data_IF_455907703932
#
_entry.id   IF_455907703932
#
_cell.length_a   1.000
_cell.length_b   1.000
_cell.length_c   1.000
_cell.angle_alpha   90.00
_cell.angle_beta   90.00
_cell.angle_gamma   90.00
#
_symmetry.space_group_name_H-M   'P 1'
#
loop_
_entity.id
_entity.type
_entity.pdbx_description
1 polymer ?
#
# COMPACT_ATOMS: atom_id res chain seq x y z
N UNK A 1 11.14 -15.17 24.56
CA UNK A 1 12.83 -15.10 23.50
C UNK A 1 13.01 -15.68 22.31
N UNK A 2 12.88 -14.36 21.57
CA UNK A 2 13.27 -14.54 20.11
C UNK A 2 13.23 -13.04 19.81
N UNK A 3 14.70 -12.89 19.42
CA UNK A 3 15.14 -11.73 18.72
C UNK A 3 14.41 -11.19 17.47
N UNK A 4 13.80 -9.95 17.25
CA UNK A 4 14.42 -9.08 16.07
C UNK A 4 14.70 -8.02 16.40
N UNK A 5 15.54 -7.38 16.36
CA UNK A 5 16.21 -6.47 16.47
C UNK A 5 16.87 -6.66 14.80
N UNK A 6 16.21 -5.41 14.01
CA UNK A 6 16.04 -5.09 12.94
C UNK A 6 15.82 -3.20 13.07
N UNK A 7 16.39 -2.98 12.95
CA UNK A 7 16.60 -0.74 13.08
C UNK A 7 15.09 -1.19 12.13
N UNK A 8 13.71 -1.13 12.77
CA UNK A 8 12.88 -0.18 11.84
C UNK A 8 13.09 1.37 11.60
N UNK A 9 13.81 1.54 10.39
CA UNK A 9 13.94 2.95 9.75
C UNK A 9 12.79 3.02 9.03
N UNK A 10 12.54 4.25 9.90
CA UNK A 10 10.86 4.57 9.46
C UNK A 10 10.89 4.60 7.33
N UNK A 11 10.21 4.41 7.12
CA UNK A 11 10.31 4.87 5.55
C UNK A 11 10.87 5.98 4.95
N UNK A 12 11.86 5.80 4.43
CA UNK A 12 12.25 7.00 3.49
C UNK A 12 11.31 7.60 2.54
N UNK A 13 11.19 8.69 1.61
CA UNK A 13 9.92 9.16 0.91
C UNK A 13 10.27 8.38 -0.28
N UNK A 14 11.56 7.95 -0.84
CA UNK A 14 11.90 7.16 -1.65
C UNK A 14 11.90 5.82 -1.86
N UNK A 15 11.33 4.88 -0.77
CA UNK A 15 11.14 3.51 -0.47
C UNK A 15 9.29 3.71 -0.11
N UNK A 16 8.46 4.70 0.10
CA UNK A 16 7.60 4.97 0.43
C UNK A 16 6.74 5.05 -1.16
N UNK A 17 7.44 5.53 -1.90
CA UNK A 17 6.94 6.05 -3.14
C UNK A 17 7.15 4.10 -3.85
N UNK A 18 8.10 3.55 -3.58
CA UNK A 18 8.35 2.47 -4.03
C UNK A 18 7.43 1.36 -3.54
N UNK A 19 7.22 1.41 -2.17
CA UNK A 19 6.09 0.63 -1.60
C UNK A 19 4.72 0.81 -2.61
N UNK A 20 4.11 2.18 -2.50
CA UNK A 20 3.16 2.57 -3.19
C UNK A 20 2.74 1.81 -4.42
N UNK A 21 3.56 2.33 -5.05
CA UNK A 21 4.17 1.23 -6.61
C UNK A 21 3.92 0.14 -6.77
N UNK A 22 4.34 -0.55 -5.73
CA UNK A 22 4.17 -2.23 -5.99
C UNK A 22 2.95 -2.63 -5.69
N UNK A 23 1.94 -1.48 -4.60
CA UNK A 23 0.85 -2.05 -4.01
C UNK A 23 -0.24 -1.95 -5.27
N UNK A 24 0.06 -0.63 -5.63
CA UNK A 24 -1.45 -0.11 -6.40
C UNK A 24 -0.91 -0.74 -7.64
N UNK A 25 -0.04 -0.96 -8.19
CA UNK A 25 0.28 -1.74 -9.75
C UNK A 25 -0.19 -3.36 -9.43
N UNK A 26 -0.06 -3.96 -8.00
CA UNK A 26 -0.89 -5.27 -7.88
C UNK A 26 -2.52 -5.19 -7.88
N UNK A 27 -2.86 -4.03 -7.22
CA UNK A 27 -4.00 -3.83 -6.98
C UNK A 27 -5.01 -3.40 -8.88
N UNK A 28 -4.06 -2.77 -9.44
CA UNK A 28 -4.79 -2.34 -10.79
C UNK A 28 -4.48 -4.03 -11.21
N UNK A 29 -3.66 -4.83 -11.58
CA UNK A 29 -3.44 -6.50 -11.70
C UNK A 29 -4.96 -7.14 -11.60
N UNK A 30 -5.24 -6.90 -10.45
CA UNK A 30 -6.38 -7.50 -9.82
C UNK A 30 -7.84 -7.34 -10.24
N UNK A 31 -8.02 -6.23 -10.48
CA UNK A 31 -9.01 -5.39 -10.86
C UNK A 31 -9.27 -5.26 -12.50
N UNK A 32 -8.19 -5.34 -13.40
CA UNK A 32 -8.41 -5.11 -14.62
C UNK A 32 -8.05 -3.52 -14.36
N UNK A 33 -7.80 -2.37 -14.06
CA UNK A 33 -7.73 -1.03 -13.58
C UNK A 33 -6.48 -0.85 -14.87
N UNK A 34 -6.78 0.74 -15.82
CA UNK A 34 -5.15 1.21 -16.06
C UNK A 34 -4.68 1.79 -14.67
N UNK A 35 -3.41 1.79 -14.51
CA UNK A 35 -2.39 1.89 -13.78
C UNK A 35 -2.54 3.26 -13.86
N UNK A 36 -2.45 4.26 -14.93
CA UNK A 36 -2.63 5.41 -15.34
C UNK A 36 -4.20 6.71 -14.36
N UNK A 37 -5.45 5.34 -14.65
CA UNK A 37 -6.64 5.66 -14.21
C UNK A 37 -6.59 6.85 -12.90
N UNK A 38 -7.49 7.72 -12.76
CA UNK A 38 -7.59 8.65 -11.55
C UNK A 38 -7.84 7.26 -10.55
N UNK A 39 -8.75 6.35 -10.81
CA UNK A 39 -9.16 5.82 -9.48
C UNK A 39 -7.54 4.68 -8.64
N UNK A 40 -6.76 4.55 -10.13
CA UNK A 40 -5.14 3.83 -9.39
C UNK A 40 -4.74 4.63 -9.02
N UNK A 41 -4.85 6.17 -8.74
CA UNK A 41 -4.16 7.66 -8.14
C UNK A 41 -4.41 7.74 -7.13
N UNK A 42 -5.80 7.25 -7.17
CA UNK A 42 -6.74 7.85 -5.51
C UNK A 42 -6.25 6.47 -4.49
N UNK A 43 -6.56 4.91 -5.01
CA UNK A 43 -5.44 3.87 -4.34
C UNK A 43 -4.19 4.24 -4.00
N UNK A 44 -3.73 4.60 -4.81
CA UNK A 44 -1.87 5.10 -4.36
C UNK A 44 -1.85 6.27 -3.34
N UNK A 45 -2.40 7.31 -3.62
CA UNK A 45 -2.89 8.00 -1.93
C UNK A 45 -3.50 7.57 -0.99
N UNK A 46 -4.38 6.28 -1.10
CA UNK A 46 -4.91 5.48 0.37
C UNK A 46 -3.59 5.28 0.81
N UNK A 47 -2.92 4.41 -0.24
CA UNK A 47 -1.75 3.43 0.33
C UNK A 47 -0.57 4.90 1.28
N UNK A 48 -0.51 5.66 0.30
CA UNK A 48 0.42 6.22 0.83
C UNK A 48 0.09 6.52 2.57
N UNK A 49 -1.35 6.93 2.95
CA UNK A 49 -2.04 7.71 3.67
C UNK A 49 -1.92 6.37 5.01
N UNK A 50 -1.77 4.88 4.86
CA UNK A 50 -1.74 3.98 5.41
C UNK A 50 -0.57 4.08 5.85
N UNK A 51 0.70 4.17 5.43
CA UNK A 51 2.16 4.44 5.24
C UNK A 51 2.19 5.14 6.47
N UNK A 52 1.99 6.25 6.05
CA UNK A 52 2.26 7.60 7.07
C UNK A 52 1.22 7.72 8.21
N UNK A 53 0.44 7.19 8.43
CA UNK A 53 -0.52 7.25 9.67
C UNK A 53 -0.52 6.09 10.51
N UNK A 54 -0.22 5.38 9.66
CA UNK A 54 -0.21 4.07 10.43
C UNK A 54 1.04 3.13 10.76
N UNK A 55 2.42 3.62 10.58
CA UNK A 55 3.60 3.06 9.87
C UNK A 55 2.99 1.70 9.41
N UNK A 56 2.27 1.32 8.37
CA UNK A 56 2.05 0.31 8.05
C UNK A 56 2.90 0.15 6.66
N UNK A 57 3.73 -0.76 6.77
CA UNK A 57 5.17 -0.74 5.61
C UNK A 57 5.16 -2.51 5.55
N UNK A 58 3.90 -3.09 5.09
CA UNK A 58 4.13 -4.78 4.96
C UNK A 58 3.16 -4.19 3.57
N UNK A 59 4.08 -5.05 2.68
CA UNK A 59 3.20 -4.83 1.11
C UNK A 59 1.21 -5.89 0.75
N UNK A 60 2.02 -6.57 1.67
CA UNK A 60 0.98 -7.63 1.92
C UNK A 60 -0.35 -7.20 2.31
N UNK A 61 -0.23 -6.27 3.89
CA UNK A 61 -1.29 -6.14 4.56
C UNK A 61 -1.72 -4.66 3.94
N UNK A 62 -0.82 -3.84 3.45
CA UNK A 62 -1.83 -2.75 2.59
C UNK A 62 -2.72 -3.26 1.75
N UNK A 63 -2.02 -4.14 0.66
CA UNK A 63 -2.91 -4.77 -0.55
C UNK A 63 -4.08 -5.26 0.10
N UNK A 64 -4.07 -5.97 1.33
CA UNK A 64 -5.11 -6.62 2.07
C UNK A 64 -6.26 -5.77 2.11
N UNK A 65 -6.05 -4.71 3.09
CA UNK A 65 -6.29 -3.65 3.42
C UNK A 65 -7.24 -2.33 2.35
N UNK A 66 -6.57 -2.30 1.19
CA UNK A 66 -7.12 -2.35 -0.17
C UNK A 66 -8.52 -2.57 -0.48
N UNK A 67 -7.80 -4.22 -0.51
CA UNK A 67 -9.45 -4.80 -1.15
C UNK A 67 -10.42 -5.11 -0.10
N UNK A 68 -10.14 -4.94 0.87
CA UNK A 68 -11.09 -5.08 2.36
C UNK A 68 -11.80 -3.92 1.76
N UNK A 69 -11.65 -2.84 1.34
CA UNK A 69 -12.34 -1.65 1.10
C UNK A 69 -13.06 -1.52 0.08
N UNK A 70 -12.97 -1.95 -1.18
CA UNK A 70 -13.64 -2.39 -2.40
C UNK A 70 -14.55 -3.13 -1.84
N UNK A 71 -14.72 -4.40 -0.76
CA UNK A 71 -15.86 -5.03 -0.85
C UNK A 71 -17.08 -4.30 0.45
N UNK A 72 -16.81 -3.88 0.83
CA UNK A 72 -17.50 -2.58 1.79
C UNK A 72 -17.91 -2.21 1.30
N UNK A 73 -17.98 -1.20 -0.19
CA UNK A 73 -18.97 -0.45 -0.74
C UNK A 73 -20.36 -0.50 -1.22
N UNK A 74 -20.81 -1.97 -1.09
CA UNK A 74 -22.00 -2.29 -1.51
C UNK A 74 -23.19 -1.98 -0.64
#
# INVERSE_FOLDING_TARGET
MVKRLAGKVSPTKETEAELVEQVVSEWCKMHQVDPISHTAVMEGLRVLYMIREFDMTDRDELLEELLASDENGS
#
